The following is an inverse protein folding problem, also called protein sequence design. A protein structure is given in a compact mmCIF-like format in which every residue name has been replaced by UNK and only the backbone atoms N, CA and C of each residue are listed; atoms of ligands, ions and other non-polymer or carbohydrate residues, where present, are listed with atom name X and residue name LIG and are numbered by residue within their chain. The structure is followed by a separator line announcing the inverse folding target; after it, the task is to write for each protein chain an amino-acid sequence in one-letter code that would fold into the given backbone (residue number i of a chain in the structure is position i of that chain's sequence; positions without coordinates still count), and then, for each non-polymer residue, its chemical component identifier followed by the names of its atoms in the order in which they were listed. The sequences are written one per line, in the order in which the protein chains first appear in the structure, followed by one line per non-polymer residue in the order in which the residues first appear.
data_IF_317228973576
#
_entry.id   IF_317228973576
#
_cell.length_a   1.000
_cell.length_b   1.000
_cell.length_c   1.000
_cell.angle_alpha   90.00
_cell.angle_beta   90.00
_cell.angle_gamma   90.00
#
_symmetry.space_group_name_H-M   'P 1'
#
loop_
_entity.id
_entity.type
_entity.pdbx_description
1 polymer ?
#
# COMPACT_ATOMS: atom_id res chain seq x y z
N UNK A 1 -19.12 13.05 -1.63
CA UNK A 1 -17.50 12.72 -2.45
C UNK A 1 -18.05 14.07 -3.96
N UNK A 2 -17.74 15.10 -3.67
CA UNK A 2 -17.31 16.18 -4.65
C UNK A 2 -16.81 16.30 -5.99
N UNK A 3 -15.49 15.68 -6.23
CA UNK A 3 -14.19 15.53 -6.66
C UNK A 3 -13.83 14.43 -7.29
N UNK A 4 -14.74 13.55 -6.76
CA UNK A 4 -13.93 12.37 -7.85
C UNK A 4 -14.46 12.16 -9.36
N UNK A 5 -13.45 12.52 -9.93
CA UNK A 5 -13.47 12.12 -11.63
C UNK A 5 -13.67 10.99 -11.83
N UNK A 6 -13.92 10.61 -13.30
CA UNK A 6 -13.76 9.33 -13.99
C UNK A 6 -12.52 8.85 -13.70
N UNK A 7 -11.31 9.77 -13.88
CA UNK A 7 -10.25 9.33 -14.31
C UNK A 7 -9.08 8.75 -12.73
N UNK A 8 -10.04 8.81 -11.46
CA UNK A 8 -9.85 8.58 -10.29
C UNK A 8 -10.77 7.38 -10.16
N UNK A 9 -11.16 6.85 -10.74
CA UNK A 9 -11.72 5.82 -10.48
C UNK A 9 -10.62 4.50 -11.37
N UNK A 10 -10.83 3.08 -10.57
CA UNK A 10 -10.27 1.94 -11.08
C UNK A 10 -10.98 2.03 -12.73
N UNK A 11 -9.42 1.21 -13.47
CA UNK A 11 -9.68 1.08 -15.06
C UNK A 11 -11.11 0.17 -15.04
N UNK A 12 -11.35 -0.85 -14.43
CA UNK A 12 -11.95 -2.13 -14.35
C UNK A 12 -13.72 -1.64 -14.57
N UNK A 13 -13.74 -0.30 -13.46
CA UNK A 13 -15.02 0.32 -13.79
C UNK A 13 -15.66 0.99 -15.00
N UNK A 14 -14.57 1.20 -16.15
CA UNK A 14 -15.04 1.52 -17.04
C UNK A 14 -15.06 0.86 -18.73
N UNK A 15 -14.59 -0.33 -17.72
CA UNK A 15 -14.79 -2.02 -18.91
C UNK A 15 -16.15 -1.63 -19.63
N UNK A 16 -16.00 -2.09 -21.34
CA UNK A 16 -17.17 -2.15 -21.69
C UNK A 16 -16.99 -3.95 -22.16
N UNK A 17 -16.29 -4.59 -21.33
CA UNK A 17 -16.19 -6.06 -21.44
C UNK A 17 -16.56 -6.68 -20.47
N UNK A 18 -17.81 -7.13 -21.22
CA UNK A 18 -18.60 -7.89 -20.01
C UNK A 18 -18.09 -9.38 -19.66
N UNK A 19 -16.65 -9.71 -19.95
CA UNK A 19 -16.25 -10.74 -19.02
C UNK A 19 -15.04 -10.34 -18.61
N UNK A 20 -15.16 -8.80 -17.99
CA UNK A 20 -13.85 -8.18 -17.39
C UNK A 20 -14.00 -8.60 -15.68
N UNK A 21 -12.86 -9.43 -15.23
CA UNK A 21 -13.04 -10.70 -14.22
C UNK A 21 -13.52 -9.20 -13.40
N UNK A 22 -12.48 -8.65 -12.90
CA UNK A 22 -12.46 -7.68 -11.63
C UNK A 22 -13.76 -6.79 -11.56
N UNK A 23 -14.37 -6.30 -12.81
CA UNK A 23 -15.77 -5.55 -12.70
C UNK A 23 -16.73 -6.38 -11.84
N UNK A 24 -17.08 -7.92 -13.11
CA UNK A 24 -17.52 -8.62 -12.50
C UNK A 24 -17.87 -9.64 -10.95
N UNK A 25 -16.01 -9.47 -10.76
CA UNK A 25 -16.22 -9.98 -9.52
C UNK A 25 -16.76 -8.52 -8.23
N UNK A 26 -15.85 -7.21 -8.57
CA UNK A 26 -16.27 -6.35 -7.67
C UNK A 26 -18.13 -5.82 -7.41
N UNK A 27 -18.81 -6.43 -8.73
CA UNK A 27 -20.54 -6.82 -8.81
C UNK A 27 -21.00 -7.25 -8.07
N UNK A 28 -20.23 -8.71 -7.96
CA UNK A 28 -20.67 -10.13 -7.66
C UNK A 28 -20.55 -9.67 -6.32
N UNK A 29 -19.34 -9.12 -5.71
CA UNK A 29 -19.37 -9.04 -3.99
C UNK A 29 -20.35 -8.08 -4.00
N UNK A 30 -20.51 -6.45 -4.75
CA UNK A 30 -21.14 -5.64 -3.69
C UNK A 30 -23.17 -6.28 -3.93
N UNK A 31 -23.39 -7.08 -4.79
CA UNK A 31 -24.45 -7.46 -4.94
C UNK A 31 -25.10 -8.89 -3.76
N UNK A 32 -24.03 -8.97 -2.83
CA UNK A 32 -24.08 -9.96 -1.78
C UNK A 32 -23.72 -9.25 -0.33
N UNK A 33 -23.60 -8.03 -0.60
CA UNK A 33 -23.39 -6.90 0.69
C UNK A 33 -24.16 -7.27 1.71
N UNK A 34 -25.55 -7.32 1.18
CA UNK A 34 -26.93 -7.22 1.50
C UNK A 34 -27.39 -8.24 2.86
N UNK A 35 -26.34 -9.49 2.70
CA UNK A 35 -26.25 -10.65 3.11
C UNK A 35 -25.73 -10.59 4.37
N UNK A 36 -24.56 -9.78 4.06
CA UNK A 36 -23.79 -9.70 5.74
C UNK A 36 -24.52 -9.53 6.88
N UNK A 37 -23.93 -10.49 7.63
CA UNK A 37 -24.49 -9.46 9.00
C UNK A 37 -23.94 -8.14 9.90
N UNK A 38 -22.49 -7.20 8.94
CA UNK A 38 -22.21 -6.95 9.46
C UNK A 38 -21.03 -6.18 7.77
N UNK A 39 -21.03 -4.57 8.19
CA UNK A 39 -19.47 -4.45 7.00
C UNK A 39 -18.46 -3.97 7.81
N UNK A 40 -17.58 -3.87 7.90
CA UNK A 40 -16.31 -3.68 8.08
C UNK A 40 -15.23 -2.88 7.36
N UNK A 41 -14.97 -1.55 7.61
CA UNK A 41 -13.89 -0.61 6.70
C UNK A 41 -12.77 -0.58 8.13
N UNK A 42 -11.43 -0.90 7.20
CA UNK A 42 -10.49 -1.00 8.10
C UNK A 42 -10.38 1.07 8.02
N UNK A 43 -10.84 1.75 8.40
CA UNK A 43 -10.91 3.27 8.08
C UNK A 43 -11.20 3.60 9.62
N UNK A 44 -11.29 4.97 10.06
CA UNK A 44 -11.54 5.93 10.95
C UNK A 44 -12.72 6.43 10.38
N UNK A 45 -13.88 6.75 11.30
CA UNK A 45 -14.48 8.09 11.41
C UNK A 45 -14.19 9.43 10.68
N UNK A 46 -12.85 9.64 11.83
CA UNK A 46 -13.11 11.27 11.16
C UNK A 46 -11.95 11.01 10.00
N UNK A 47 -11.57 10.19 9.41
CA UNK A 47 -10.69 10.06 8.29
C UNK A 47 -12.05 10.31 7.36
N UNK A 48 -13.36 9.48 6.95
CA UNK A 48 -13.74 8.98 5.68
C UNK A 48 -15.04 9.63 6.07
N UNK A 49 -15.47 10.43 7.22
CA UNK A 49 -16.67 10.50 7.58
C UNK A 49 -18.08 10.92 6.52
N UNK A 50 -17.80 11.62 5.73
CA UNK A 50 -18.72 11.95 4.54
C UNK A 50 -18.88 10.50 3.48
N UNK A 51 -18.26 9.80 3.61
CA UNK A 51 -17.87 8.26 2.95
C UNK A 51 -19.12 7.07 3.64
N UNK A 52 -18.83 7.37 5.25
CA UNK A 52 -19.35 6.65 6.00
C UNK A 52 -20.55 6.67 6.06
N UNK A 53 -21.15 7.91 6.45
CA UNK A 53 -22.28 8.54 6.30
C UNK A 53 -23.01 8.05 5.37
N UNK A 54 -22.48 7.97 4.10
CA UNK A 54 -23.10 7.70 2.88
C UNK A 54 -23.32 6.28 2.98
N UNK A 55 -22.61 5.46 2.75
CA UNK A 55 -22.59 3.98 2.88
C UNK A 55 -23.85 3.24 3.68
N UNK A 56 -23.63 4.19 5.18
CA UNK A 56 -24.45 3.65 6.13
C UNK A 56 -26.12 4.12 6.36
N UNK A 57 -26.34 5.15 4.92
CA UNK A 57 -27.45 5.17 4.40
C UNK A 57 -27.80 4.65 3.19
N UNK A 58 -26.53 4.06 2.59
CA UNK A 58 -27.53 3.13 1.36
C UNK A 58 -26.98 1.78 1.56
N UNK A 59 -26.65 0.95 2.82
CA UNK A 59 -26.32 -0.60 3.03
C UNK A 59 -27.27 -0.33 4.11
N UNK A 60 -27.83 -2.20 3.90
CA UNK A 60 -28.78 -2.18 5.29
C UNK A 60 -28.14 -2.63 6.16
N UNK A 61 -26.93 -3.57 5.84
CA UNK A 61 -26.13 -4.18 7.57
C UNK A 61 -25.68 -2.82 8.05
N UNK A 62 -25.50 -3.33 9.35
CA UNK A 62 -24.42 -2.41 10.50
C UNK A 62 -23.19 -2.27 9.84
N UNK A 63 -22.17 -0.74 9.93
CA UNK A 63 -21.41 -0.49 9.03
C UNK A 63 -20.35 -0.21 10.42
N UNK A 64 -19.35 -0.75 10.22
CA UNK A 64 -17.82 -0.16 11.71
C UNK A 64 -16.76 0.17 10.95
N UNK A 65 -16.19 1.27 11.43
CA UNK A 65 -14.88 1.81 11.13
C UNK A 65 -14.31 1.36 12.54
N UNK A 66 -12.85 0.16 11.85
CA UNK A 66 -12.01 -0.42 13.36
C UNK A 66 -10.63 0.14 12.66
N UNK A 67 -9.95 0.63 12.00
CA UNK A 67 -8.70 1.49 12.10
C UNK A 67 -8.47 2.70 12.67
N UNK A 68 -7.22 2.78 13.09
CA UNK A 68 -6.48 1.86 12.08
C UNK A 68 -5.79 0.15 12.51
N UNK A 69 -5.94 -0.58 12.59
CA UNK A 69 -5.41 -1.73 12.77
C UNK A 69 -4.50 -1.62 13.34
N UNK A 70 -3.13 -0.97 13.25
CA UNK A 70 -1.90 -1.24 13.88
C UNK A 70 -1.87 -0.94 15.50
N UNK A 71 -2.83 0.03 15.41
CA UNK A 71 -3.06 0.41 17.07
C UNK A 71 -4.08 0.06 17.64
N UNK A 72 -4.61 -1.29 17.42
CA UNK A 72 -4.89 -1.83 18.12
C UNK A 72 -3.85 -3.46 18.39
N UNK A 73 -3.55 -3.96 17.51
CA UNK A 73 -2.05 -4.52 17.40
C UNK A 73 -1.33 -4.48 18.48
N UNK A 74 -0.95 -3.49 18.56
CA UNK A 74 -0.24 -2.69 19.77
C UNK A 74 -0.94 -3.05 21.27
N UNK A 75 -2.32 -3.03 21.41
CA UNK A 75 -2.64 -3.30 22.35
C UNK A 75 -2.60 -4.81 22.74
N UNK A 76 -2.22 -5.65 21.99
CA UNK A 76 -2.17 -7.64 21.95
C UNK A 76 -0.31 -7.79 23.10
N UNK A 77 -0.91 -8.11 23.87
CA UNK A 77 0.22 -8.99 24.62
C UNK A 77 1.42 -9.96 23.78
N UNK A 78 2.46 -9.20 23.87
CA UNK A 78 3.45 -10.30 22.88
C UNK A 78 3.53 -11.71 22.91
N UNK A 79 3.01 -11.96 24.02
CA UNK A 79 3.45 -13.66 24.13
C UNK A 79 1.69 -14.26 23.65
N UNK A 80 0.64 -13.55 23.12
CA UNK A 80 -0.22 -14.31 22.49
C UNK A 80 -0.19 -14.79 21.99
N UNK A 81 0.22 -13.83 20.20
CA UNK A 81 1.19 -14.24 19.05
C UNK A 81 2.15 -15.05 18.44
N UNK A 82 3.16 -15.14 19.39
CA UNK A 82 4.44 -15.28 19.66
C UNK A 82 4.73 -16.09 18.44
N UNK A 83 4.38 -17.03 17.90
CA UNK A 83 4.70 -18.18 16.18
C UNK A 83 4.48 -17.48 15.32
N UNK A 84 3.78 -16.46 15.00
CA UNK A 84 3.15 -16.21 14.30
C UNK A 84 3.75 -14.63 13.20
N UNK A 85 3.88 -14.02 14.40
CA UNK A 85 4.25 -12.12 14.14
C UNK A 85 2.81 -11.27 13.68
N UNK A 86 3.63 -10.32 13.52
CA UNK A 86 2.38 -9.69 12.12
C UNK A 86 2.75 -10.05 10.47
N UNK A 87 3.82 -11.02 10.37
CA UNK A 87 3.79 -11.22 8.73
C UNK A 87 4.60 -12.61 8.72
N UNK A 88 4.08 -13.25 7.72
CA UNK A 88 4.38 -14.44 7.22
C UNK A 88 5.72 -14.53 6.52
N UNK A 89 6.77 -13.57 6.87
CA UNK A 89 8.13 -13.27 6.42
C UNK A 89 8.89 -13.34 7.44
N UNK A 90 9.93 -13.84 7.37
CA UNK A 90 11.28 -13.27 8.14
C UNK A 90 11.25 -12.08 7.98
N UNK A 91 11.61 -11.10 9.26
CA UNK A 91 11.78 -9.64 9.60
C UNK A 91 13.06 -9.92 9.35
N UNK A 92 13.42 -8.77 8.41
CA UNK A 92 14.82 -8.02 8.37
C UNK A 92 15.31 -6.46 9.20
N UNK A 93 16.27 -6.81 9.64
CA UNK A 93 16.43 -5.79 11.21
C UNK A 93 17.56 -4.51 10.64
N UNK A 94 18.67 -5.00 9.73
CA UNK A 94 19.57 -4.19 9.12
C UNK A 94 18.68 -3.18 8.58
N UNK A 95 17.99 -2.91 8.33
CA UNK A 95 17.51 -1.53 7.98
C UNK A 95 17.27 -0.51 9.00
N UNK A 96 16.87 -0.88 9.99
CA UNK A 96 17.07 -0.27 11.04
C UNK A 96 18.13 0.39 11.72
N UNK A 97 18.90 -0.57 11.83
CA UNK A 97 20.52 -0.04 12.02
C UNK A 97 20.75 1.37 11.18
N UNK A 98 20.59 1.30 10.18
CA UNK A 98 20.59 2.32 9.18
C UNK A 98 19.81 3.37 9.26
N UNK A 99 18.64 2.91 9.50
CA UNK A 99 17.61 4.38 9.65
C UNK A 99 17.68 5.00 11.29
N UNK A 100 18.17 4.43 12.29
CA UNK A 100 18.96 4.84 13.32
C UNK A 100 19.70 5.64 13.34
N UNK A 101 20.66 6.03 12.42
CA UNK A 101 22.04 6.74 12.08
C UNK A 101 21.66 8.01 11.85
N UNK A 102 20.02 8.31 11.42
CA UNK A 102 19.97 9.02 10.50
C UNK A 102 19.59 10.04 11.47
N UNK A 103 19.25 11.46 10.93
CA UNK A 103 18.39 12.24 11.83
C UNK A 103 16.82 12.11 11.75
N UNK A 104 16.29 12.66 13.03
CA UNK A 104 14.65 12.39 12.73
C UNK A 104 14.28 13.45 11.68
N UNK A 105 13.03 12.93 10.69
CA UNK A 105 12.70 13.31 9.86
C UNK A 105 13.07 13.69 8.93
N UNK A 106 14.44 13.19 8.29
CA UNK A 106 15.09 13.17 7.40
C UNK A 106 15.79 12.03 6.14
N UNK A 107 14.46 11.28 6.04
CA UNK A 107 15.03 10.00 5.38
C UNK A 107 13.47 9.73 4.79
N UNK A 108 13.02 9.78 3.27
CA UNK A 108 12.15 9.68 2.53
C UNK A 108 11.94 7.95 2.11
N UNK A 109 10.84 7.41 2.81
CA UNK A 109 10.12 6.09 2.59
C UNK A 109 9.56 6.13 1.32
N UNK A 110 9.89 5.07 0.43
CA UNK A 110 9.50 4.78 -0.75
C UNK A 110 8.89 3.21 -1.17
N UNK A 111 8.12 3.22 -1.43
CA UNK A 111 7.19 2.09 -1.39
C UNK A 111 5.83 2.00 -2.63
N UNK A 112 5.60 1.08 -3.26
CA UNK A 112 5.15 0.72 -4.60
C UNK A 112 4.05 -0.11 -4.42
N UNK A 113 3.96 -0.82 -2.80
CA UNK A 113 3.05 -1.92 -2.46
C UNK A 113 3.19 -3.27 -2.99
N UNK A 114 2.32 -4.32 -3.43
CA UNK A 114 2.46 -5.30 -3.70
C UNK A 114 2.07 -5.72 -4.72
N UNK A 115 1.09 -5.09 -5.85
CA UNK A 115 0.81 -5.19 -6.71
C UNK A 115 1.07 -3.83 -7.87
N UNK A 116 1.61 -2.99 -7.35
CA UNK A 116 2.29 -1.93 -8.81
C UNK A 116 3.91 -2.84 -9.15
N UNK A 117 3.63 -2.08 -10.52
CA UNK A 117 4.27 -2.75 -11.13
C UNK A 117 4.84 -1.60 -12.48
N UNK A 118 6.40 -1.54 -12.54
CA UNK A 118 6.61 -0.58 -13.76
C UNK A 118 7.24 -0.70 -14.77
N UNK A 119 7.74 0.14 -15.66
CA UNK A 119 8.57 -0.54 -16.80
C UNK A 119 10.19 -0.46 -16.54
N UNK A 120 10.95 -1.12 -16.92
CA UNK A 120 12.82 -0.56 -16.48
C UNK A 120 12.93 0.87 -16.57
N UNK A 121 12.51 2.07 -18.09
CA UNK A 121 12.50 3.03 -17.73
C UNK A 121 11.79 3.98 -16.53
N UNK A 122 11.05 3.41 -16.07
CA UNK A 122 10.25 4.12 -14.95
C UNK A 122 11.06 4.59 -13.88
N UNK A 123 11.35 2.67 -13.42
CA UNK A 123 12.46 2.66 -12.26
C UNK A 123 13.73 3.32 -12.73
N UNK A 124 14.81 3.56 -13.66
CA UNK A 124 15.65 4.28 -14.14
C UNK A 124 15.24 5.66 -14.11
N UNK A 125 14.14 6.56 -14.21
CA UNK A 125 13.90 8.03 -13.89
C UNK A 125 13.56 7.91 -12.53
N UNK A 126 12.82 6.87 -12.17
CA UNK A 126 11.94 7.46 -10.66
C UNK A 126 13.72 7.33 -9.44
N UNK A 127 14.37 6.31 -10.03
CA UNK A 127 15.96 6.49 -9.29
C UNK A 127 16.81 7.43 -9.44
N UNK A 128 16.76 8.02 -10.50
CA UNK A 128 17.66 9.21 -11.26
C UNK A 128 17.05 10.67 -10.33
N UNK A 129 15.75 10.30 -9.76
CA UNK A 129 14.81 11.52 -9.07
C UNK A 129 15.52 11.40 -8.26
N UNK A 130 15.37 10.68 -7.18
CA UNK A 130 15.84 9.63 -5.82
C UNK A 130 17.38 10.43 -5.38
N UNK A 131 17.83 10.06 -6.45
CA UNK A 131 19.62 10.35 -6.93
C UNK A 131 19.92 11.46 -6.50
N UNK A 132 19.24 12.62 -7.39
CA UNK A 132 19.46 13.98 -7.55
C UNK A 132 18.48 14.76 -6.51
N UNK A 133 17.57 14.16 -5.70
CA UNK A 133 16.96 14.86 -4.49
C UNK A 133 17.73 15.02 -3.46
N UNK A 134 18.98 15.02 -3.30
CA UNK A 134 19.67 14.81 -1.93
C UNK A 134 19.44 14.26 -0.60
N UNK A 135 18.07 13.85 -0.45
CA UNK A 135 17.53 13.41 0.68
C UNK A 135 17.96 11.68 1.11
N UNK A 136 17.95 11.60 1.85
CA UNK A 136 18.57 9.74 2.08
C UNK A 136 16.83 9.48 1.86
N UNK A 137 16.91 8.29 1.04
CA UNK A 137 15.63 7.56 0.80
C UNK A 137 15.74 5.68 1.36
N UNK A 138 14.72 5.29 1.79
CA UNK A 138 14.84 3.93 2.14
C UNK A 138 13.61 3.40 0.85
N UNK A 139 14.25 2.90 0.15
CA UNK A 139 12.92 2.30 -0.37
C UNK A 139 12.86 0.78 -1.24
N UNK A 140 11.91 0.50 -0.73
CA UNK A 140 11.56 -0.95 -1.01
C UNK A 140 11.16 -1.20 -2.49
N UNK A 141 12.16 -2.22 -2.89
CA UNK A 141 12.41 -2.85 -4.81
C UNK A 141 12.10 -4.04 -4.06
N UNK A 142 10.75 -4.66 -4.93
CA UNK A 142 10.17 -6.02 -4.93
C UNK A 142 11.28 -6.92 -6.12
N UNK A 143 11.40 -8.10 -6.39
CA UNK A 143 12.10 -8.80 -7.22
C UNK A 143 10.86 -8.50 -8.43
N UNK A 144 9.28 -8.56 -8.56
CA UNK A 144 8.59 -8.51 -9.59
C UNK A 144 8.21 -7.07 -9.69
N UNK A 145 8.98 -6.10 -8.73
CA UNK A 145 8.49 -4.36 -9.37
C UNK A 145 8.37 -4.10 -10.87
N UNK A 146 9.43 -4.34 -11.90
CA UNK A 146 10.02 -4.75 -13.03
C UNK A 146 9.05 -5.52 -13.54
N UNK A 147 8.15 -4.95 -14.90
CA UNK A 147 7.65 -5.84 -15.74
C UNK A 147 8.79 -6.30 -16.55
N UNK A 148 8.57 -7.72 -16.67
CA UNK A 148 9.50 -8.79 -17.42
C UNK A 148 11.00 -9.00 -17.22
N UNK A 149 11.32 -8.79 -16.27
CA UNK A 149 12.31 -8.62 -15.98
C UNK A 149 12.87 -8.16 -14.18
N UNK A 150 13.30 -9.22 -13.56
CA UNK A 150 13.78 -8.97 -11.91
C UNK A 150 14.63 -7.44 -12.29
N UNK A 151 13.74 -6.87 -11.09
CA UNK A 151 14.15 -5.58 -10.60
C UNK A 151 15.28 -5.09 -9.98
N UNK A 152 16.54 -5.59 -11.25
CA UNK A 152 18.34 -5.43 -10.79
C UNK A 152 18.05 -3.89 -10.94
N UNK A 153 18.59 -2.97 -10.32
CA UNK A 153 19.07 -2.20 -9.97
C UNK A 153 20.37 -1.91 -10.78
N UNK A 154 20.92 -0.95 -11.66
CA UNK A 154 22.30 -1.30 -12.83
C UNK A 154 23.20 -1.15 -11.40
N UNK A 155 24.63 -1.75 -11.68
CA UNK A 155 25.13 -1.18 -10.69
C UNK A 155 25.51 -0.25 -10.49
N UNK A 156 26.04 0.78 -11.45
CA UNK A 156 26.13 2.54 -11.58
C UNK A 156 25.31 3.33 -10.55
N UNK A 157 24.11 2.82 -10.25
CA UNK A 157 23.07 3.28 -9.43
C UNK A 157 23.40 2.76 -7.91
N UNK A 158 23.98 1.45 -7.78
CA UNK A 158 24.59 1.42 -6.37
C UNK A 158 25.83 1.77 -6.03
N UNK A 159 26.50 1.59 -6.82
CA UNK A 159 28.30 2.67 -7.00
C UNK A 159 28.36 3.66 -6.52
N UNK A 160 27.09 4.67 -6.92
CA UNK A 160 27.24 6.37 -6.70
C UNK A 160 26.92 6.66 -4.93
N UNK A 161 26.67 5.87 -3.83
CA UNK A 161 26.24 6.14 -2.64
C UNK A 161 26.95 5.03 -1.57
N UNK A 162 27.86 4.13 -1.57
CA UNK A 162 28.18 3.00 -0.91
C UNK A 162 30.07 3.77 -0.27
N UNK A 163 29.95 4.26 -0.67
CA UNK A 163 31.29 5.62 -0.75
C UNK A 163 31.50 7.03 0.27
N UNK A 164 31.06 7.38 0.47
CA UNK A 164 30.41 8.59 1.10
C UNK A 164 29.80 8.32 2.56
N UNK A 165 30.04 7.17 3.11
CA UNK A 165 29.42 7.31 4.69
C UNK A 165 30.53 6.66 5.50
#
# INVERSE_FOLDING_TARGET
MKDIRLRDLPTFIHSTNHDDVMFNFCMEATDKVDKASAVVFLTFDVLEKDVMDALSSMLIPPLDAIGPIQLLLNQIPEDSLSPIGHSLWKEETECLQWLNSKAPNSVVYVNFGSVAVMTPQHLMEFGGGLANSKFHFFWVIRPDLVVGESAYLSPEFVGKRRKEA
#
